data_IF_640523885975
#
_entry.id   IF_640523885975
#
_cell.length_a   1.000
_cell.length_b   1.000
_cell.length_c   1.000
_cell.angle_alpha   90.00
_cell.angle_beta   90.00
_cell.angle_gamma   90.00
#
_symmetry.space_group_name_H-M   'P 1'
#
loop_
_entity.id
_entity.type
_entity.pdbx_description
1 polymer ?
#
# COMPACT_ATOMS: atom_id res chain seq x y z
N UNK A 1 46.31 14.66 -52.21
CA UNK A 1 44.88 14.39 -52.63
C UNK A 1 43.98 13.45 -51.52
N UNK A 2 43.02 14.22 -51.26
CA UNK A 2 42.44 12.83 -50.08
C UNK A 2 41.40 12.42 -50.64
N UNK A 3 41.67 11.27 -51.05
CA UNK A 3 40.76 9.89 -51.11
C UNK A 3 39.29 10.24 -50.26
N UNK A 4 38.74 10.72 -50.61
CA UNK A 4 37.18 10.54 -50.00
C UNK A 4 36.39 8.73 -49.73
N UNK A 5 36.61 8.20 -48.63
CA UNK A 5 36.04 6.70 -48.72
C UNK A 5 34.93 7.21 -48.42
N UNK A 6 33.79 7.19 -49.47
CA UNK A 6 32.50 6.89 -48.64
C UNK A 6 31.84 5.74 -48.64
N UNK A 7 32.32 5.26 -47.34
CA UNK A 7 31.66 4.27 -46.41
C UNK A 7 29.88 3.77 -46.75
N UNK A 8 29.52 3.04 -47.61
CA UNK A 8 28.35 3.02 -47.40
C UNK A 8 27.11 2.36 -46.20
N UNK A 9 26.62 3.97 -46.44
CA UNK A 9 25.70 3.82 -44.88
C UNK A 9 25.22 2.00 -44.40
N UNK A 10 24.63 1.12 -45.18
CA UNK A 10 24.46 -0.17 -45.00
C UNK A 10 25.25 -1.22 -44.35
N UNK A 11 26.61 -0.75 -44.62
CA UNK A 11 27.47 -1.87 -44.05
C UNK A 11 27.48 -1.50 -42.53
N UNK A 12 27.43 -0.25 -41.98
CA UNK A 12 27.44 0.07 -40.67
C UNK A 12 26.37 -0.25 -39.61
N UNK A 13 25.72 -0.80 -40.45
CA UNK A 13 24.17 -0.68 -39.48
C UNK A 13 23.83 -2.66 -39.23
N UNK A 14 24.78 -3.46 -39.94
CA UNK A 14 24.51 -4.51 -39.84
C UNK A 14 25.62 -4.82 -37.91
N UNK A 15 27.05 -3.94 -38.10
CA UNK A 15 27.69 -3.90 -36.71
C UNK A 15 26.81 -3.56 -35.19
N UNK A 16 26.14 -2.31 -35.57
CA UNK A 16 25.55 -1.51 -34.64
C UNK A 16 24.29 -2.43 -34.37
N UNK A 17 23.48 -3.04 -34.73
CA UNK A 17 22.65 -4.14 -34.40
C UNK A 17 23.30 -5.38 -33.40
N UNK A 18 24.19 -5.87 -33.94
CA UNK A 18 24.58 -6.56 -32.88
C UNK A 18 25.20 -5.73 -31.33
N UNK A 19 25.71 -4.55 -31.72
CA UNK A 19 25.88 -3.88 -30.38
C UNK A 19 24.73 -3.39 -29.62
N UNK A 20 23.51 -3.19 -30.45
CA UNK A 20 22.34 -2.41 -29.96
C UNK A 20 21.11 -3.49 -29.22
N UNK A 21 21.38 -4.49 -30.06
CA UNK A 21 20.67 -5.33 -29.71
C UNK A 21 20.45 -6.30 -28.60
N UNK A 22 21.63 -6.89 -27.82
CA UNK A 22 21.83 -6.96 -26.52
C UNK A 22 21.37 -6.12 -24.83
N UNK A 23 21.59 -4.64 -25.63
CA UNK A 23 21.22 -4.10 -23.95
C UNK A 23 19.79 -3.74 -24.35
N UNK A 24 18.99 -3.64 -25.64
CA UNK A 24 17.88 -3.60 -25.64
C UNK A 24 16.90 -4.97 -25.20
N UNK A 25 17.14 -5.71 -25.51
CA UNK A 25 17.05 -7.13 -24.45
C UNK A 25 16.99 -7.57 -23.18
N UNK A 26 18.35 -6.94 -22.70
CA UNK A 26 18.31 -6.55 -21.27
C UNK A 26 17.46 -6.03 -20.94
N UNK A 27 16.90 -3.97 -21.64
CA UNK A 27 16.44 -3.55 -20.90
C UNK A 27 14.90 -3.50 -20.66
N UNK A 28 13.90 -4.40 -22.22
CA UNK A 28 13.23 -5.33 -21.84
C UNK A 28 12.69 -5.88 -20.91
N UNK A 29 13.75 -7.59 -20.87
CA UNK A 29 13.40 -8.06 -20.00
C UNK A 29 13.34 -8.16 -18.67
N UNK A 30 14.16 -6.82 -18.82
CA UNK A 30 13.65 -6.03 -17.37
C UNK A 30 12.38 -5.62 -16.84
N UNK A 31 12.03 -4.49 -17.53
CA UNK A 31 10.48 -4.30 -17.69
C UNK A 31 9.42 -5.16 -17.81
N UNK A 32 9.80 -6.14 -18.24
CA UNK A 32 9.16 -7.55 -18.76
C UNK A 32 8.62 -8.21 -17.32
N UNK A 33 9.76 -8.28 -16.53
CA UNK A 33 9.97 -9.32 -15.11
C UNK A 33 9.66 -8.62 -14.09
N UNK A 34 9.64 -6.90 -14.53
CA UNK A 34 9.12 -5.71 -13.32
C UNK A 34 7.71 -5.72 -13.38
N UNK A 35 7.01 -5.67 -14.62
CA UNK A 35 5.92 -5.61 -14.67
C UNK A 35 4.48 -6.74 -14.35
N UNK A 36 5.57 -8.51 -14.86
CA UNK A 36 5.37 -9.48 -14.28
C UNK A 36 4.95 -9.81 -12.92
N UNK A 37 5.94 -9.16 -12.33
CA UNK A 37 6.26 -9.59 -10.94
C UNK A 37 4.97 -8.22 -9.92
N UNK A 38 4.59 -7.29 -10.49
CA UNK A 38 3.47 -6.79 -10.25
C UNK A 38 2.40 -7.32 -10.80
N UNK A 39 2.03 -7.35 -11.41
CA UNK A 39 1.04 -8.26 -11.77
C UNK A 39 0.45 -9.54 -11.24
N UNK A 40 1.30 -10.45 -10.83
CA UNK A 40 1.46 -11.45 -10.42
C UNK A 40 0.92 -10.97 -8.30
N UNK A 41 2.09 -9.96 -8.03
CA UNK A 41 1.64 -9.34 -6.86
C UNK A 41 0.06 -9.02 -6.79
N UNK A 42 -0.38 -8.48 -7.92
CA UNK A 42 -1.97 -7.70 -7.78
C UNK A 42 -2.83 -9.25 -7.79
N UNK A 43 -2.64 -10.17 -8.56
CA UNK A 43 -3.90 -11.21 -8.55
C UNK A 43 -3.17 -12.33 -7.40
N UNK A 44 -2.18 -12.23 -7.08
CA UNK A 44 -1.99 -13.65 -6.51
C UNK A 44 -1.27 -13.10 -5.41
N UNK A 45 -0.92 -11.76 -4.54
CA UNK A 45 0.04 -11.35 -4.01
C UNK A 45 -0.30 -11.53 -2.24
N UNK A 46 0.15 -11.56 -1.64
CA UNK A 46 0.15 -11.92 -0.03
C UNK A 46 -0.92 -10.54 0.45
N UNK A 47 -2.30 -11.25 0.68
CA UNK A 47 -3.57 -10.29 1.20
C UNK A 47 -4.21 -10.22 0.29
N UNK A 48 -4.14 -11.07 -0.90
CA UNK A 48 -5.58 -11.12 -1.58
C UNK A 48 -6.46 -12.68 -0.85
N UNK A 49 -5.64 -13.21 -0.43
CA UNK A 49 -6.29 -14.29 0.57
C UNK A 49 -6.16 -15.60 -0.03
N UNK A 50 -6.50 -16.88 0.75
CA UNK A 50 -6.67 -18.29 -0.20
C UNK A 50 -8.16 -17.83 -1.02
N UNK A 51 -8.12 -18.74 -1.74
CA UNK A 51 -9.40 -18.89 -3.00
C UNK A 51 -10.92 -19.25 -1.99
N UNK A 52 -11.80 -18.44 -1.79
CA UNK A 52 -13.10 -18.83 -0.84
C UNK A 52 -12.95 -18.16 0.18
N UNK A 53 -12.20 -17.32 0.79
CA UNK A 53 -11.80 -16.37 1.89
C UNK A 53 -11.94 -15.21 1.18
N UNK A 54 -13.01 -14.63 2.18
CA UNK A 54 -13.23 -13.10 1.75
C UNK A 54 -11.95 -12.39 2.76
N UNK A 55 -10.69 -11.75 1.72
CA UNK A 55 -9.97 -11.25 2.45
C UNK A 55 -9.73 -9.84 1.50
N UNK A 56 -8.84 -8.30 1.83
CA UNK A 56 -8.67 -7.41 1.25
C UNK A 56 -10.04 -6.63 1.53
N UNK A 57 -10.88 -7.12 2.70
CA UNK A 57 -11.82 -6.02 3.24
C UNK A 57 -10.97 -4.79 3.55
N UNK A 58 -11.63 -3.79 3.10
CA UNK A 58 -11.03 -2.18 3.84
C UNK A 58 -11.82 -2.32 4.58
N UNK A 59 -11.10 -1.44 5.92
CA UNK A 59 -11.47 -1.49 7.20
C UNK A 59 -12.37 0.26 7.09
N UNK A 60 -13.73 -0.15 7.30
CA UNK A 60 -14.12 1.00 7.39
C UNK A 60 -14.65 2.13 8.83
N UNK A 61 -14.66 3.12 8.69
CA UNK A 61 -14.53 4.06 10.01
C UNK A 61 -16.07 3.76 10.26
N UNK A 62 -16.13 3.42 12.46
CA UNK A 62 -17.57 3.10 12.25
C UNK A 62 -17.73 4.61 13.36
N UNK A 63 -18.82 5.22 12.09
CA UNK A 63 -19.68 6.39 13.20
C UNK A 63 -19.90 6.46 14.32
N UNK A 64 -20.40 7.30 15.23
CA UNK A 64 -20.26 7.38 16.66
C UNK A 64 -21.81 7.00 16.92
N UNK A 65 -22.71 7.15 15.67
CA UNK A 65 -24.04 7.00 15.79
C UNK A 65 -24.35 5.24 15.75
N UNK A 66 -23.60 4.83 15.09
CA UNK A 66 -23.62 2.91 14.19
C UNK A 66 -22.83 2.26 15.89
N UNK A 67 -21.68 3.19 15.93
CA UNK A 67 -20.64 2.80 17.27
C UNK A 67 -22.12 2.59 18.43
N UNK A 68 -22.64 3.17 19.07
CA UNK A 68 -23.56 3.29 20.04
C UNK A 68 -24.70 2.37 20.00
N UNK A 69 -24.93 1.98 18.91
CA UNK A 69 -26.02 0.98 18.29
C UNK A 69 -25.41 -0.57 18.60
N UNK A 70 -24.41 -0.22 18.19
CA UNK A 70 -23.38 -1.56 18.60
C UNK A 70 -22.70 -1.77 19.82
N UNK A 71 -22.82 -1.04 20.47
CA UNK A 71 -22.72 -1.46 21.81
C UNK A 71 -23.95 -1.44 22.67
N UNK A 72 -25.03 -0.82 22.35
CA UNK A 72 -26.55 -1.66 22.87
C UNK A 72 -26.77 -2.83 22.72
N UNK A 73 -26.06 -3.50 21.76
CA UNK A 73 -26.25 -4.69 20.70
C UNK A 73 -27.45 -4.97 19.92
N UNK A 74 -27.95 -3.94 19.22
CA UNK A 74 -28.69 -3.46 18.33
C UNK A 74 -28.74 -3.97 17.06
N UNK A 75 -29.15 -5.08 16.44
CA UNK A 75 -28.51 -5.65 14.85
C UNK A 75 -28.44 -4.51 13.69
N UNK A 76 -27.35 -3.63 13.31
CA UNK A 76 -27.05 -2.87 12.38
C UNK A 76 -26.86 -3.69 10.99
N UNK A 77 -28.00 -3.11 9.92
CA UNK A 77 -27.38 -3.74 8.64
C UNK A 77 -26.24 -2.96 7.75
N UNK A 78 -25.67 -3.68 7.19
CA UNK A 78 -24.41 -3.62 6.42
C UNK A 78 -24.68 -2.29 5.22
N UNK A 79 -26.24 -1.98 5.21
CA UNK A 79 -26.72 -1.15 4.40
C UNK A 79 -26.66 0.50 4.86
N UNK A 80 -27.11 -0.18 6.85
CA UNK A 80 -26.89 1.11 7.18
C UNK A 80 -25.22 1.58 7.50
N UNK A 81 -24.82 0.60 7.77
CA UNK A 81 -23.09 1.36 8.24
C UNK A 81 -22.81 2.08 6.89
N UNK A 82 -22.92 1.47 5.90
CA UNK A 82 -22.23 2.12 4.11
C UNK A 82 -23.07 3.41 4.62
N UNK A 83 -24.56 3.64 4.24
CA UNK A 83 -24.73 4.72 4.17
C UNK A 83 -24.37 5.60 5.54
N UNK A 84 -24.41 5.49 6.68
CA UNK A 84 -23.94 6.26 7.52
C UNK A 84 -22.43 6.71 7.42
N UNK A 85 -21.74 6.03 7.07
CA UNK A 85 -20.28 6.28 6.51
C UNK A 85 -20.09 7.07 5.35
N UNK A 86 -20.61 6.85 4.28
CA UNK A 86 -20.91 7.94 3.14
C UNK A 86 -21.14 9.18 3.56
N UNK A 87 -22.22 9.64 4.39
CA UNK A 87 -22.66 11.07 5.44
C UNK A 87 -21.52 11.60 5.95
N UNK A 88 -20.64 10.63 6.73
CA UNK A 88 -19.76 11.05 7.79
C UNK A 88 -18.69 11.85 6.53
N UNK A 89 -18.33 10.50 5.64
CA UNK A 89 -17.52 11.32 4.54
C UNK A 89 -17.91 12.25 3.89
N UNK A 90 -18.61 12.74 3.71
CA UNK A 90 -19.35 13.78 2.91
C UNK A 90 -18.97 15.20 3.81
N UNK A 91 -20.24 15.29 5.32
CA UNK A 91 -19.68 16.00 5.92
C UNK A 91 -17.88 16.58 6.16
N UNK A 92 -17.41 15.21 6.08
CA UNK A 92 -15.65 15.79 6.38
C UNK A 92 -15.42 16.52 5.28
N UNK A 93 -15.82 16.12 3.97
CA UNK A 93 -15.61 16.92 2.51
C UNK A 93 -15.77 18.13 2.71
N UNK A 94 -17.28 18.67 3.20
CA UNK A 94 -17.84 19.91 3.20
C UNK A 94 -16.87 21.09 4.37
N UNK A 95 -16.54 20.23 5.59
CA UNK A 95 -15.70 20.72 6.92
C UNK A 95 -14.51 21.52 6.07
N UNK A 96 -13.71 20.23 5.59
CA UNK A 96 -12.46 20.48 5.44
C UNK A 96 -12.38 21.44 3.86
N UNK A 97 -13.39 21.41 3.37
CA UNK A 97 -13.28 22.98 2.20
C UNK A 97 -13.84 24.11 2.22
N UNK A 98 -13.99 24.02 3.92
CA UNK A 98 -14.41 25.57 4.47
C UNK A 98 -13.48 26.57 5.26
N UNK A 99 -11.69 25.55 5.32
CA UNK A 99 -11.05 26.11 6.43
C UNK A 99 -10.00 26.24 5.53
N UNK A 100 -9.78 27.67 5.26
CA UNK A 100 -8.25 28.18 5.24
C UNK A 100 -9.05 29.54 6.34
N UNK A 101 -7.81 29.95 6.74
CA UNK A 101 -7.60 30.72 8.38
C UNK A 101 -7.21 29.13 9.52
N UNK A 102 -6.15 29.39 10.03
CA UNK A 102 -4.88 29.82 10.50
C UNK A 102 -4.20 29.49 11.64
N UNK A 103 -3.09 29.46 11.10
CA UNK A 103 -1.93 28.33 11.75
C UNK A 103 -1.39 28.91 13.56
N UNK A 104 -2.10 28.67 14.11
CA UNK A 104 -1.44 28.51 15.63
C UNK A 104 -2.46 27.67 16.69
N UNK A 105 -2.46 26.18 17.13
CA UNK A 105 -2.32 26.22 18.28
C UNK A 105 -1.53 24.60 18.14
N UNK A 106 -0.59 24.37 18.71
CA UNK A 106 0.38 23.33 19.41
C UNK A 106 -0.08 22.95 20.77
N UNK A 107 -1.27 22.36 20.40
CA UNK A 107 -1.48 21.12 21.55
C UNK A 107 -0.82 20.08 21.71
N UNK A 108 0.56 20.72 23.25
CA UNK A 108 0.77 19.13 23.25
C UNK A 108 0.48 17.72 23.80
N UNK A 109 0.82 16.99 23.02
CA UNK A 109 0.61 15.66 23.47
C UNK A 109 1.02 15.07 24.78
N UNK A 110 -0.45 14.93 25.52
CA UNK A 110 -0.44 14.09 26.70
C UNK A 110 -0.41 13.02 26.28
N UNK A 111 1.17 12.84 26.61
CA UNK A 111 1.83 11.02 27.12
C UNK A 111 1.01 10.41 27.86
N UNK A 112 -0.51 9.96 27.69
CA UNK A 112 -0.75 9.03 28.33
C UNK A 112 -0.38 7.60 27.67
N UNK A 113 0.90 7.03 28.50
CA UNK A 113 0.86 5.57 29.03
C UNK A 113 -0.04 5.42 29.92
N UNK A 114 -0.92 4.43 29.27
CA UNK A 114 -1.95 3.47 30.00
C UNK A 114 -3.13 3.00 29.31
N UNK A 115 -2.49 2.22 28.53
CA UNK A 115 -2.94 0.71 27.38
C UNK A 115 -3.14 0.13 29.24
N UNK A 116 -4.48 -0.57 29.07
CA UNK A 116 -4.98 -1.01 30.28
C UNK A 116 -4.09 -2.39 29.37
N UNK A 117 -3.68 -3.59 31.02
CA UNK A 117 -3.24 -4.48 30.24
C UNK A 117 -4.61 -5.32 29.71
N UNK A 118 -4.10 -5.31 28.22
CA UNK A 118 -4.85 -6.46 27.15
C UNK A 118 -4.74 -7.74 28.07
N UNK A 119 -6.29 -8.37 27.91
CA UNK A 119 -6.53 -9.56 28.68
C UNK A 119 -5.51 -10.58 28.07
N UNK A 120 -4.12 -11.48 28.20
CA UNK A 120 -3.77 -12.29 27.57
C UNK A 120 -4.46 -12.98 27.08
N UNK A 121 -4.11 -13.03 25.66
CA UNK A 121 -4.90 -13.79 24.77
C UNK A 121 -4.52 -15.42 24.62
N UNK A 122 -5.13 -16.38 25.48
CA UNK A 122 -4.79 -17.57 25.52
C UNK A 122 -4.69 -18.42 24.31
N UNK A 123 -5.29 -17.79 23.34
CA UNK A 123 -5.60 -18.73 21.82
C UNK A 123 -4.34 -18.51 21.42
N UNK A 124 -3.11 -17.75 21.60
CA UNK A 124 -2.25 -17.51 21.13
C UNK A 124 -0.70 -18.17 21.94
N UNK A 125 -0.05 -19.17 21.44
CA UNK A 125 1.29 -19.50 22.13
C UNK A 125 1.96 -18.06 22.10
N UNK A 126 2.81 -17.83 23.68
CA UNK A 126 3.68 -16.67 24.11
C UNK A 126 4.68 -16.56 22.95
N UNK A 127 4.76 -17.05 22.45
CA UNK A 127 5.99 -16.81 21.51
C UNK A 127 5.51 -15.97 20.18
N UNK A 128 4.54 -16.24 19.87
CA UNK A 128 3.97 -14.86 18.93
C UNK A 128 3.70 -13.94 19.48
N UNK A 129 3.35 -13.71 20.60
CA UNK A 129 2.72 -12.25 21.30
C UNK A 129 4.01 -11.52 21.76
N UNK A 130 4.93 -11.88 22.19
CA UNK A 130 6.08 -11.06 22.49
C UNK A 130 6.79 -10.06 21.44
N UNK A 131 6.58 -8.89 21.14
CA UNK A 131 7.66 -8.26 20.03
C UNK A 131 8.73 -8.58 20.05
N UNK A 132 9.72 -9.45 19.40
CA UNK A 132 10.67 -9.59 18.78
C UNK A 132 11.39 -8.87 18.79
N UNK A 133 12.44 -8.52 19.29
CA UNK A 133 13.99 -7.65 19.01
C UNK A 133 14.24 -7.92 17.67
N UNK A 134 13.91 -7.88 16.96
CA UNK A 134 15.12 -7.36 15.76
C UNK A 134 16.15 -7.37 15.70
N UNK A 135 17.42 -8.52 15.77
CA UNK A 135 18.54 -7.36 15.62
C UNK A 135 18.87 -7.12 14.79
N UNK A 136 19.67 -5.60 15.05
CA UNK A 136 19.52 -4.98 13.95
C UNK A 136 21.11 -5.46 13.05
N UNK A 137 21.54 -5.81 11.87
CA UNK A 137 22.05 -6.65 11.06
C UNK A 137 23.09 -5.19 10.87
N UNK A 138 24.35 -5.45 11.07
CA UNK A 138 25.50 -4.72 11.09
C UNK A 138 26.18 -4.81 9.51
N UNK A 139 25.59 -3.69 8.73
CA UNK A 139 26.39 -4.17 7.21
C UNK A 139 28.11 -3.54 7.10
N UNK A 140 28.25 -4.90 6.32
CA UNK A 140 29.92 -5.06 6.20
C UNK A 140 29.52 -4.34 4.67
#
# INVERSE_FOLDING_TARGET
>A
MPSSTSHTASDEYPSMLWITIPPVLLLSAYFIRKWYLAYRLKNYGIGKGAPGFQTNVRRIRVTPEIAARLRRGEDVSPEEIAAASAKADEEERRENSGVIETPLERKETPSVSQTPPEPANEWLPESITGPKKRGKGKKR
#
